data_IF_574060911016
#
_entry.id   IF_574060911016
#
_cell.length_a   1.000
_cell.length_b   1.000
_cell.length_c   1.000
_cell.angle_alpha   90.00
_cell.angle_beta   90.00
_cell.angle_gamma   90.00
#
_symmetry.space_group_name_H-M   'P 1'
#
loop_
_entity.id
_entity.type
_entity.pdbx_description
1 polymer ?
#
# COMPACT_ATOMS: atom_id res chain seq x y z
N UNK A 1 -0.05 -46.64 12.87
CA UNK A 1 -0.96 -46.01 12.04
C UNK A 1 -0.41 -44.63 11.09
N UNK A 2 -0.29 -45.09 10.16
CA UNK A 2 0.68 -44.14 8.79
C UNK A 2 -0.26 -43.38 8.50
N UNK A 3 0.07 -42.10 8.67
CA UNK A 3 -1.18 -41.42 7.34
C UNK A 3 -0.83 -41.46 6.03
N UNK A 4 -1.58 -42.14 5.27
CA UNK A 4 -1.40 -42.26 3.54
C UNK A 4 -1.96 -41.29 2.90
N UNK A 5 -1.12 -40.34 2.50
CA UNK A 5 -1.09 -39.27 1.33
C UNK A 5 -2.25 -39.44 0.95
N UNK A 6 -3.36 -38.34 0.99
CA UNK A 6 -4.27 -38.75 -0.19
C UNK A 6 -3.82 -38.10 -1.16
N UNK A 7 -4.29 -38.46 -2.80
CA UNK A 7 -3.62 -38.24 -4.03
C UNK A 7 -3.85 -36.46 -4.13
N UNK A 8 -2.87 -35.83 -4.82
CA UNK A 8 -2.85 -33.93 -5.14
C UNK A 8 -4.48 -33.77 -5.82
N UNK A 9 -5.26 -33.19 -5.28
CA UNK A 9 -6.57 -32.54 -5.69
C UNK A 9 -5.98 -31.95 -7.15
N UNK A 10 -6.60 -31.88 -8.14
CA UNK A 10 -5.60 -31.19 -9.23
C UNK A 10 -5.24 -29.83 -9.05
N UNK A 11 -4.31 -29.21 -8.88
CA UNK A 11 -3.96 -27.71 -8.38
C UNK A 11 -4.06 -26.74 -9.48
N UNK A 12 -4.13 -27.41 -10.95
CA UNK A 12 -3.69 -26.41 -11.98
C UNK A 12 -5.12 -25.70 -12.12
N UNK A 13 -6.32 -26.24 -11.81
CA UNK A 13 -7.59 -25.22 -11.69
C UNK A 13 -7.22 -24.33 -10.37
N UNK A 14 -6.86 -24.51 -9.43
CA UNK A 14 -6.59 -23.30 -8.52
C UNK A 14 -5.35 -22.80 -9.00
N UNK A 15 -4.46 -23.10 -9.40
CA UNK A 15 -2.99 -21.97 -10.06
C UNK A 15 -3.42 -21.39 -10.66
N UNK A 16 -4.56 -21.49 -11.40
CA UNK A 16 -4.87 -20.83 -12.55
C UNK A 16 -5.83 -20.05 -11.84
N UNK A 17 -6.81 -19.72 -10.92
CA UNK A 17 -7.74 -19.46 -10.51
C UNK A 17 -7.13 -18.14 -9.55
N UNK A 18 -5.80 -18.25 -9.12
CA UNK A 18 -4.54 -17.55 -8.22
C UNK A 18 -4.05 -16.45 -9.47
N UNK A 19 -3.46 -16.73 -10.54
CA UNK A 19 -2.88 -16.40 -11.91
C UNK A 19 -4.20 -15.19 -11.65
N UNK A 20 -5.32 -15.54 -12.29
CA UNK A 20 -6.54 -14.80 -12.64
C UNK A 20 -6.87 -13.57 -11.61
N UNK A 21 -6.71 -13.75 -9.95
CA UNK A 21 -7.09 -13.11 -9.16
C UNK A 21 -5.29 -11.89 -8.80
N UNK A 22 -4.54 -12.36 -8.96
CA UNK A 22 -3.25 -11.66 -8.95
C UNK A 22 -3.62 -11.06 -10.09
N UNK A 23 -3.58 -11.03 -11.49
CA UNK A 23 -3.81 -10.00 -12.78
C UNK A 23 -4.68 -8.97 -12.22
N UNK A 24 -5.67 -9.47 -11.67
CA UNK A 24 -7.48 -8.00 -11.79
C UNK A 24 -6.76 -7.48 -10.66
N UNK A 25 -6.35 -7.82 -9.19
CA UNK A 25 -5.58 -7.20 -7.82
C UNK A 25 -4.58 -7.42 -7.61
N UNK A 26 -3.32 -6.71 -8.65
CA UNK A 26 -1.88 -6.59 -8.33
C UNK A 26 -1.07 -6.28 -6.82
N UNK A 27 -1.99 -6.04 -6.03
CA UNK A 27 -1.89 -5.56 -4.64
C UNK A 27 -1.98 -6.73 -3.55
N UNK A 28 -2.98 -7.48 -4.20
CA UNK A 28 -3.47 -8.43 -2.78
C UNK A 28 -2.45 -9.52 -2.53
N UNK A 29 -2.46 -9.49 -0.93
CA UNK A 29 -1.67 -10.68 -1.05
C UNK A 29 -2.38 -11.83 -0.87
N UNK A 30 -2.14 -12.74 -0.16
CA UNK A 30 -2.17 -14.47 -0.25
C UNK A 30 -3.36 -14.32 0.94
N UNK A 31 -3.10 -13.51 1.92
CA UNK A 31 -4.36 -13.30 2.88
C UNK A 31 -6.07 -12.88 1.85
N UNK A 32 -6.07 -12.42 1.41
CA UNK A 32 -6.59 -11.38 0.58
C UNK A 32 -7.58 -12.55 -1.01
N UNK A 33 -6.21 -13.23 -1.62
CA UNK A 33 -6.31 -13.88 -2.29
C UNK A 33 -7.05 -15.40 -1.98
N UNK A 34 -6.99 -15.48 -0.73
CA UNK A 34 -7.78 -16.64 -0.08
C UNK A 34 -9.03 -16.16 0.26
N UNK A 35 -9.51 -14.98 0.80
CA UNK A 35 -10.99 -14.61 1.04
C UNK A 35 -11.93 -14.32 -0.08
N UNK A 36 -10.79 -14.14 -1.17
CA UNK A 36 -11.61 -13.88 -2.95
C UNK A 36 -11.93 -15.33 -3.13
N UNK A 37 -10.79 -16.64 -3.23
CA UNK A 37 -11.21 -18.29 -3.43
C UNK A 37 -12.63 -18.46 -2.94
N UNK A 38 -12.19 -18.18 -1.35
CA UNK A 38 -13.46 -18.64 -0.65
C UNK A 38 -15.21 -18.08 -1.03
N UNK A 39 -14.74 -17.17 -1.34
CA UNK A 39 -16.26 -16.50 -1.94
C UNK A 39 -16.11 -16.80 -3.55
N UNK A 40 -15.65 -17.19 -4.17
CA UNK A 40 -15.71 -18.07 -5.04
C UNK A 40 -16.24 -19.65 -5.16
N UNK A 41 -16.31 -19.73 -3.83
CA UNK A 41 -16.80 -21.26 -3.96
C UNK A 41 -15.20 -22.44 -3.55
N UNK A 42 -14.19 -21.92 -3.18
CA UNK A 42 -12.85 -22.72 -3.22
C UNK A 42 -12.70 -22.70 -1.66
N UNK A 43 -13.02 -24.42 -1.10
CA UNK A 43 -12.81 -24.67 0.10
C UNK A 43 -11.02 -24.69 0.25
N UNK A 44 -10.25 -23.96 0.42
CA UNK A 44 -8.89 -23.70 0.79
C UNK A 44 -8.25 -22.88 1.91
N UNK A 45 -7.29 -23.67 2.65
CA UNK A 45 -6.46 -22.91 3.39
C UNK A 45 -5.30 -21.89 2.63
N UNK A 46 -5.84 -20.90 4.21
CA UNK A 46 -3.85 -19.51 3.45
C UNK A 46 -2.94 -20.20 3.35
N UNK A 47 -2.17 -21.05 3.70
CA UNK A 47 -1.00 -21.47 3.84
C UNK A 47 -0.86 -22.50 2.40
N UNK A 48 -2.49 -23.07 1.96
CA UNK A 48 -1.95 -23.53 0.66
C UNK A 48 -1.75 -22.44 -0.50
N UNK A 49 -2.72 -21.38 -0.82
CA UNK A 49 -2.59 -20.58 -1.49
C UNK A 49 -1.11 -20.13 -1.17
N UNK A 50 -0.92 -19.43 0.32
CA UNK A 50 0.03 -18.83 -0.07
C UNK A 50 1.86 -19.86 -0.66
N UNK A 51 1.42 -21.02 -0.42
CA UNK A 51 2.88 -22.08 -0.91
C UNK A 51 2.35 -21.78 -2.67
N UNK A 52 1.44 -21.97 -3.08
CA UNK A 52 0.94 -21.91 -4.76
C UNK A 52 1.45 -20.66 -5.33
N UNK A 53 1.13 -19.52 -4.40
CA UNK A 53 1.56 -17.90 -5.02
C UNK A 53 3.20 -17.76 -4.69
N UNK A 54 3.89 -19.03 -3.76
CA UNK A 54 4.85 -18.69 -3.74
C UNK A 54 5.88 -19.49 -4.95
N UNK A 55 5.04 -20.47 -5.56
CA UNK A 55 5.91 -21.36 -6.30
C UNK A 55 5.45 -20.79 -8.12
N UNK A 56 4.37 -20.06 -8.41
CA UNK A 56 4.48 -19.19 -9.36
C UNK A 56 5.53 -17.56 -9.11
N UNK A 57 5.84 -17.31 -8.45
CA UNK A 57 6.65 -15.86 -8.30
C UNK A 57 5.70 -14.91 -7.61
N UNK A 58 4.41 -15.31 -7.48
CA UNK A 58 3.46 -14.23 -7.19
C UNK A 58 3.17 -14.17 -5.89
N UNK A 59 4.34 -12.33 -5.50
CA UNK A 59 4.00 -11.40 -4.66
C UNK A 59 3.39 -10.52 -4.83
N UNK A 60 2.47 -10.11 -4.15
CA UNK A 60 1.76 -8.76 -3.67
C UNK A 60 1.89 -7.47 -4.00
N UNK A 61 2.83 -6.58 -4.92
CA UNK A 61 3.28 -5.84 -5.17
C UNK A 61 2.19 -4.78 -3.94
N UNK A 62 3.57 -4.04 -3.16
CA UNK A 62 3.46 -3.04 -2.14
C UNK A 62 2.88 -1.56 -3.00
N UNK A 63 1.68 -1.07 -2.98
CA UNK A 63 1.45 -0.12 -3.47
C UNK A 63 2.41 1.00 -3.02
N UNK A 64 3.14 1.66 -4.05
CA UNK A 64 4.27 2.67 -4.13
C UNK A 64 3.42 3.98 -2.95
N UNK A 65 3.33 4.22 -1.72
CA UNK A 65 2.53 5.12 -1.24
C UNK A 65 3.36 6.80 -1.06
N UNK A 66 3.02 7.18 -2.61
CA UNK A 66 3.71 8.58 -3.30
C UNK A 66 1.87 9.05 -2.45
N UNK A 67 1.77 9.85 -1.57
CA UNK A 67 1.02 11.08 -1.61
C UNK A 67 1.63 12.71 -1.88
N UNK A 68 1.56 12.79 -3.23
CA UNK A 68 1.91 13.98 -3.40
C UNK A 68 1.54 15.14 -2.49
N UNK A 69 1.84 15.45 -1.73
CA UNK A 69 1.40 16.75 -0.87
C UNK A 69 1.36 17.70 -1.36
N UNK A 70 1.79 18.19 -2.57
CA UNK A 70 1.79 19.71 -3.40
C UNK A 70 1.36 19.08 -4.53
N UNK A 71 0.47 19.03 -5.23
CA UNK A 71 -0.01 19.43 -6.45
C UNK A 71 0.69 20.18 -7.54
N UNK A 72 1.68 20.19 -7.78
CA UNK A 72 2.42 21.46 -8.49
C UNK A 72 1.66 21.53 -10.14
N UNK A 73 0.80 20.92 -10.55
CA UNK A 73 -0.04 20.90 -11.85
C UNK A 73 -1.15 21.32 -11.79
N UNK A 74 -0.97 22.47 -11.42
CA UNK A 74 -2.64 23.24 -11.02
C UNK A 74 -2.45 24.74 -11.89
N UNK A 75 -3.12 25.03 -12.22
CA UNK A 75 -3.92 26.70 -13.35
C UNK A 75 -3.36 28.07 -12.09
N UNK A 76 -3.29 27.62 -11.23
CA UNK A 76 -2.80 28.73 -10.18
C UNK A 76 -1.48 29.01 -10.74
N UNK A 77 -1.10 30.71 -10.52
CA UNK A 77 0.45 31.33 -10.82
C UNK A 77 1.36 30.76 -9.76
N UNK A 78 1.84 30.50 -10.60
CA UNK A 78 3.44 29.87 -9.52
C UNK A 78 4.31 31.05 -9.83
N UNK A 79 4.92 31.47 -8.19
CA UNK A 79 5.96 32.56 -8.16
C UNK A 79 6.88 32.11 -8.81
N UNK A 80 7.94 33.07 -9.36
CA UNK A 80 9.35 32.47 -8.94
C UNK A 80 10.50 32.85 -7.68
N UNK A 81 11.42 31.48 -7.37
CA UNK A 81 11.83 31.86 -6.39
C UNK A 81 12.59 33.14 -6.70
N UNK A 82 12.73 33.95 -6.14
CA UNK A 82 13.47 34.94 -5.99
C UNK A 82 15.09 35.49 -5.60
N UNK A 83 15.31 34.13 -4.24
CA UNK A 83 16.29 34.45 -3.87
C UNK A 83 17.38 32.99 -4.53
N UNK A 84 16.82 32.52 -5.31
CA UNK A 84 17.62 31.61 -6.17
C UNK A 84 18.71 31.43 -6.34
N UNK A 85 18.87 33.26 -7.28
CA UNK A 85 20.01 33.83 -8.11
C UNK A 85 20.86 34.91 -7.40
N UNK A 86 19.81 35.30 -6.43
CA UNK A 86 20.20 36.34 -5.23
C UNK A 86 22.06 36.68 -4.44
N UNK A 87 22.86 37.56 -5.05
CA UNK A 87 24.12 37.29 -4.05
C UNK A 87 23.34 38.13 -2.60
N UNK A 88 24.00 37.52 -1.74
CA UNK A 88 23.79 37.55 -0.37
C UNK A 88 25.08 38.63 0.31
N UNK A 89 25.37 39.73 0.44
CA UNK A 89 26.35 40.16 0.48
C UNK A 89 26.94 40.70 2.23
N UNK A 90 25.44 40.70 2.49
CA UNK A 90 25.35 41.38 4.09
C UNK A 90 24.38 40.66 5.01
N UNK A 91 24.64 40.70 6.37
CA UNK A 91 23.61 39.93 7.56
C UNK A 91 22.41 40.61 7.42
N UNK A 92 21.45 39.77 7.45
CA UNK A 92 19.87 40.10 7.67
C UNK A 92 19.28 40.42 6.02
N UNK A 93 20.22 40.41 4.80
CA UNK A 93 19.44 40.58 3.84
C UNK A 93 18.39 39.02 3.33
N UNK A 94 18.72 37.93 3.84
CA UNK A 94 17.44 36.74 3.70
C UNK A 94 17.60 36.11 4.43
N UNK A 95 16.33 35.66 5.04
CA UNK A 95 15.06 35.09 5.94
C UNK A 95 14.86 33.62 5.33
N UNK A 96 15.42 32.77 6.32
CA UNK A 96 15.06 31.28 5.90
C UNK A 96 14.25 30.92 6.84
N UNK A 97 13.08 30.46 7.06
CA UNK A 97 11.55 29.90 7.73
C UNK A 97 11.19 28.48 7.42
N UNK A 98 11.11 28.13 8.34
CA UNK A 98 10.05 26.40 7.94
C UNK A 98 9.14 26.44 9.31
N UNK A 99 8.15 25.93 9.01
CA UNK A 99 7.05 25.62 10.48
C UNK A 99 6.66 24.38 10.24
N UNK A 100 7.56 23.77 11.53
CA UNK A 100 6.92 22.41 11.92
C UNK A 100 5.94 22.10 12.54
N UNK A 101 5.34 21.20 12.67
CA UNK A 101 4.29 21.28 13.26
C UNK A 101 4.44 20.36 14.36
N UNK A 102 4.43 20.64 15.46
CA UNK A 102 4.61 19.44 16.60
C UNK A 102 3.19 18.75 17.13
N UNK A 103 3.27 17.57 16.95
CA UNK A 103 1.62 16.97 17.25
C UNK A 103 2.05 16.72 18.72
N UNK A 104 0.71 17.79 19.76
CA UNK A 104 0.62 17.23 20.43
C UNK A 104 -0.31 15.78 20.96
N UNK A 105 0.15 15.20 21.90
CA UNK A 105 -1.07 13.86 22.56
C UNK A 105 -2.31 14.42 23.19
N UNK A 106 -3.10 15.22 22.54
CA UNK A 106 -4.53 15.74 23.59
C UNK A 106 -5.30 14.53 22.62
N UNK A 107 -5.91 13.56 23.34
CA UNK A 107 -7.01 12.75 22.98
C UNK A 107 -8.03 13.69 23.48
N UNK A 108 -8.80 14.21 22.49
CA UNK A 108 -10.59 15.02 22.54
C UNK A 108 -11.09 14.00 23.05
N UNK A 109 -11.29 13.76 24.30
CA UNK A 109 -12.50 13.30 25.22
C UNK A 109 -14.06 13.97 24.73
N UNK A 110 -14.37 13.64 23.94
CA UNK A 110 -15.73 13.89 24.05
C UNK A 110 -16.35 14.24 25.30
N UNK A 111 -16.52 15.16 26.15
CA UNK A 111 -17.59 15.16 26.54
C UNK A 111 -19.40 15.25 26.44
N UNK A 112 -19.93 13.83 26.60
CA UNK A 112 -21.71 13.32 26.44
C UNK A 112 -22.57 14.61 26.22
N UNK A 113 -23.08 14.48 26.04
CA UNK A 113 -24.35 15.27 26.29
C UNK A 113 -24.98 15.25 27.34
N UNK A 114 -25.62 16.71 27.96
CA UNK A 114 -26.88 16.44 28.91
C UNK A 114 -27.96 16.52 28.12
#
# INVERSE_FOLDING_TARGET
MYYEPQPAKDETEIKAAIVKLCGQYPTDSYRRTTVRLKRQGHEINHKRVARLMRELGLVGKLPVKRKPTTNSNHSSKRYPNLVMNLAIERPDQVWVGDIMYIRLQQRMNKLSSF
#
